data_IF_392046659008
#
_entry.id   IF_392046659008
#
_cell.length_a   1.000
_cell.length_b   1.000
_cell.length_c   1.000
_cell.angle_alpha   90.00
_cell.angle_beta   90.00
_cell.angle_gamma   90.00
#
_symmetry.space_group_name_H-M   'P 1'
#
loop_
_entity.id
_entity.type
_entity.pdbx_description
1 polymer ?
#
# COMPACT_ATOMS: atom_id res chain seq x y z
N UNK A 1 -94.11 -46.27 -12.89
CA UNK A 1 -92.53 -46.39 -13.36
C UNK A 1 -92.07 -44.91 -13.26
N UNK A 2 -91.04 -45.05 -12.48
CA UNK A 2 -90.18 -44.14 -11.57
C UNK A 2 -89.16 -42.93 -12.43
N UNK A 3 -89.72 -41.93 -12.32
CA UNK A 3 -88.46 -40.96 -13.31
C UNK A 3 -87.55 -40.59 -11.77
N UNK A 4 -86.63 -40.71 -11.87
CA UNK A 4 -85.37 -40.09 -11.61
C UNK A 4 -84.71 -38.46 -11.91
N UNK A 5 -85.45 -37.13 -10.85
CA UNK A 5 -84.57 -36.40 -11.56
C UNK A 5 -83.33 -36.34 -10.57
N UNK A 6 -82.56 -35.77 -11.40
CA UNK A 6 -81.07 -35.62 -10.95
C UNK A 6 -80.75 -34.43 -11.06
N UNK A 7 -80.64 -33.53 -9.38
CA UNK A 7 -79.96 -32.32 -9.28
C UNK A 7 -78.84 -32.43 -9.28
N UNK A 8 -78.43 -31.03 -10.31
CA UNK A 8 -76.98 -30.91 -10.58
C UNK A 8 -76.72 -29.50 -9.71
N UNK A 9 -76.44 -29.12 -8.43
CA UNK A 9 -75.89 -27.96 -7.89
C UNK A 9 -74.41 -27.91 -8.27
N UNK A 10 -74.55 -26.28 -9.24
CA UNK A 10 -73.59 -25.92 -9.51
C UNK A 10 -72.89 -25.01 -8.49
N UNK A 11 -71.83 -25.06 -7.85
CA UNK A 11 -71.31 -24.93 -6.86
C UNK A 11 -70.14 -23.57 -7.87
N UNK A 12 -70.81 -22.46 -7.82
CA UNK A 12 -69.95 -21.09 -7.88
C UNK A 12 -68.82 -20.93 -7.29
N UNK A 13 -67.73 -21.43 -7.32
CA UNK A 13 -66.44 -20.40 -6.66
C UNK A 13 -66.10 -19.71 -7.02
N UNK A 14 -65.95 -18.62 -6.13
CA UNK A 14 -65.66 -17.22 -6.45
C UNK A 14 -64.29 -17.32 -5.74
N UNK A 15 -63.57 -16.71 -6.58
CA UNK A 15 -61.55 -17.02 -6.49
C UNK A 15 -61.48 -15.37 -6.05
N UNK A 16 -61.87 -15.16 -4.49
CA UNK A 16 -61.27 -14.00 -4.43
C UNK A 16 -59.61 -13.38 -4.65
N UNK A 17 -59.73 -12.78 -5.83
CA UNK A 17 -58.16 -12.99 -6.23
C UNK A 17 -57.49 -11.38 -5.18
N UNK A 18 -56.94 -11.65 -3.88
CA UNK A 18 -56.19 -11.11 -3.49
C UNK A 18 -55.01 -10.27 -3.99
N UNK A 19 -55.20 -9.40 -5.07
CA UNK A 19 -54.32 -8.35 -5.48
C UNK A 19 -53.54 -7.45 -4.09
N UNK A 20 -52.59 -8.57 -3.70
CA UNK A 20 -51.17 -7.88 -2.87
C UNK A 20 -50.50 -6.72 -3.68
N UNK A 21 -51.21 -5.46 -3.86
CA UNK A 21 -50.07 -4.76 -4.51
C UNK A 21 -48.82 -4.63 -3.73
N UNK A 22 -47.43 -5.15 -4.32
CA UNK A 22 -46.42 -5.01 -4.09
C UNK A 22 -45.99 -4.18 -4.47
N UNK A 23 -45.88 -3.18 -2.58
CA UNK A 23 -45.08 -1.81 -3.19
C UNK A 23 -43.30 -2.00 -2.75
N UNK A 24 -43.25 -1.89 -4.92
CA UNK A 24 -42.08 -2.33 -5.07
C UNK A 24 -41.16 -0.81 -4.00
N UNK A 25 -40.75 -1.51 -3.11
CA UNK A 25 -39.73 -0.29 -2.73
C UNK A 25 -38.71 -0.85 -3.77
N UNK A 26 -37.81 -0.09 -4.46
CA UNK A 26 -36.86 -0.03 -5.34
C UNK A 26 -35.54 0.40 -4.06
N UNK A 27 -35.66 -0.53 -3.38
CA UNK A 27 -33.95 -0.77 -2.72
C UNK A 27 -33.04 -1.26 -4.01
N UNK A 28 -32.00 -0.24 -4.59
CA UNK A 28 -31.38 0.04 -5.17
C UNK A 28 -30.81 -1.44 -4.23
N UNK A 29 -30.49 -2.25 -5.67
CA UNK A 29 -30.06 -3.84 -5.18
C UNK A 29 -28.46 -3.14 -5.26
N UNK A 30 -27.98 -3.22 -4.29
CA UNK A 30 -25.94 -2.81 -4.58
C UNK A 30 -25.94 -4.39 -4.50
N UNK A 31 -25.21 -4.41 -5.84
CA UNK A 31 -24.76 -5.60 -6.94
C UNK A 31 -23.28 -5.61 -5.75
N UNK A 32 -23.29 -7.19 -5.62
CA UNK A 32 -21.89 -7.87 -4.74
C UNK A 32 -20.67 -7.69 -5.43
N UNK A 33 -19.55 -7.51 -4.49
CA UNK A 33 -18.00 -7.37 -5.52
C UNK A 33 -17.95 -9.15 -6.53
N UNK A 34 -17.43 -9.03 -7.62
CA UNK A 34 -17.63 -10.35 -8.18
C UNK A 34 -16.22 -10.89 -7.51
N UNK A 35 -16.69 -12.45 -7.36
CA UNK A 35 -15.76 -13.91 -6.90
C UNK A 35 -15.28 -14.78 -8.04
N UNK A 36 -15.67 -14.48 -9.55
CA UNK A 36 -15.18 -14.98 -11.09
C UNK A 36 -14.40 -13.87 -11.58
N UNK A 37 -13.47 -14.63 -12.32
CA UNK A 37 -12.92 -13.87 -13.39
C UNK A 37 -13.57 -13.09 -14.66
N UNK A 38 -13.22 -12.10 -14.66
CA UNK A 38 -13.82 -10.69 -15.69
C UNK A 38 -14.08 -11.55 -17.31
N UNK A 39 -15.40 -11.67 -17.31
CA UNK A 39 -15.60 -12.30 -19.04
C UNK A 39 -15.49 -11.42 -19.82
N UNK A 40 -15.51 -9.81 -19.30
CA UNK A 40 -15.58 -8.81 -20.31
C UNK A 40 -14.17 -8.42 -20.79
N UNK A 41 -13.61 -7.56 -21.71
CA UNK A 41 -12.41 -7.00 -22.23
C UNK A 41 -12.27 -5.59 -21.16
N UNK A 42 -11.34 -5.11 -20.61
CA UNK A 42 -11.58 -4.15 -19.45
C UNK A 42 -9.91 -3.49 -19.79
N UNK A 43 -8.91 -4.15 -20.81
CA UNK A 43 -7.86 -3.20 -21.27
C UNK A 43 -7.85 -1.81 -20.98
N UNK A 44 -8.88 -1.28 -21.78
CA UNK A 44 -8.90 0.04 -21.85
C UNK A 44 -8.71 0.65 -20.58
N UNK A 45 -9.80 -0.14 -19.51
CA UNK A 45 -10.22 0.71 -18.40
C UNK A 45 -8.53 0.09 -17.53
N UNK A 46 -8.17 -0.54 -17.79
CA UNK A 46 -6.84 -0.98 -16.65
C UNK A 46 -5.55 0.02 -17.11
N UNK A 47 -5.52 0.30 -19.05
CA UNK A 47 -4.54 1.26 -19.17
C UNK A 47 -4.90 2.88 -18.80
N UNK A 48 -6.39 2.92 -18.91
CA UNK A 48 -6.75 4.10 -18.12
C UNK A 48 -5.74 4.57 -16.80
N UNK A 49 -6.02 3.65 -15.95
CA UNK A 49 -5.80 3.29 -14.69
C UNK A 49 -4.43 3.75 -14.10
N UNK A 50 -3.70 2.83 -14.86
CA UNK A 50 -2.78 2.50 -15.21
C UNK A 50 -1.42 3.74 -15.34
N UNK A 51 -2.56 4.69 -16.29
CA UNK A 51 -1.35 5.88 -16.24
C UNK A 51 -1.42 7.51 -15.17
N UNK A 52 -2.76 6.89 -14.50
CA UNK A 52 -2.72 7.92 -13.21
C UNK A 52 -1.16 7.17 -11.92
N UNK A 53 -0.56 6.50 -11.91
CA UNK A 53 0.35 5.21 -11.34
C UNK A 53 2.08 5.85 -11.72
N UNK A 54 2.50 6.38 -11.04
CA UNK A 54 4.05 6.75 -10.93
C UNK A 54 4.62 5.97 -10.03
N UNK A 55 5.99 6.09 -10.47
CA UNK A 55 6.97 5.31 -9.53
C UNK A 55 7.42 6.30 -8.48
N UNK A 56 7.43 6.11 -7.41
CA UNK A 56 8.00 7.00 -5.98
C UNK A 56 9.41 6.43 -6.05
N UNK A 57 10.22 7.29 -5.81
CA UNK A 57 11.80 7.12 -5.07
C UNK A 57 11.85 7.73 -3.98
N UNK A 58 13.06 7.20 -2.96
CA UNK A 58 13.20 8.24 -1.89
C UNK A 58 14.55 7.77 -1.62
N UNK A 59 15.15 8.98 -1.15
CA UNK A 59 16.50 8.78 -1.27
C UNK A 59 17.00 9.58 0.15
N UNK A 60 17.35 9.14 1.38
CA UNK A 60 17.57 9.96 2.75
C UNK A 60 18.97 9.57 2.63
N UNK A 61 19.62 10.80 3.20
CA UNK A 61 21.11 10.95 3.60
C UNK A 61 20.80 10.65 5.39
N UNK A 62 22.51 10.28 6.07
CA UNK A 62 22.17 10.26 7.35
C UNK A 62 23.90 10.42 7.66
N UNK A 63 24.03 11.43 8.70
CA UNK A 63 24.99 11.54 9.01
C UNK A 63 25.21 10.58 9.82
N UNK A 64 26.46 9.60 9.92
CA UNK A 64 26.51 8.34 10.95
C UNK A 64 27.56 8.66 12.02
N UNK A 65 27.18 8.77 13.19
CA UNK A 65 28.32 8.73 14.30
C UNK A 65 28.43 7.23 15.11
N UNK A 66 29.95 6.49 14.87
CA UNK A 66 30.55 5.77 15.30
C UNK A 66 30.92 5.45 16.40
N UNK A 67 30.68 5.01 17.71
CA UNK A 67 31.35 4.28 18.87
C UNK A 67 32.00 3.21 19.30
N UNK A 68 32.84 3.38 20.36
CA UNK A 68 33.74 2.28 20.49
C UNK A 68 32.59 1.53 21.42
N UNK A 69 33.20 -0.14 21.35
CA UNK A 69 32.23 -0.49 22.66
C UNK A 69 32.45 -0.02 23.44
N UNK A 70 31.23 -0.23 24.53
CA UNK A 70 31.19 0.00 26.03
C UNK A 70 31.76 1.07 26.54
N UNK A 71 31.42 2.24 25.34
CA UNK A 71 31.67 3.82 25.66
C UNK A 71 30.27 4.67 25.85
N UNK A 72 29.36 4.58 25.18
CA UNK A 72 27.89 5.19 25.24
C UNK A 72 26.79 4.30 25.43
N UNK A 73 26.10 4.89 26.49
CA UNK A 73 24.91 4.43 26.67
C UNK A 73 23.30 5.25 26.23
N UNK A 74 22.50 4.70 26.36
CA UNK A 74 21.39 6.12 26.22
C UNK A 74 21.13 6.84 27.19
N UNK A 75 21.84 6.63 28.41
CA UNK A 75 21.94 7.59 29.52
C UNK A 75 22.86 9.29 29.10
N UNK A 76 23.97 8.82 27.96
CA UNK A 76 24.53 10.20 27.42
C UNK A 76 24.16 10.57 25.75
N UNK A 77 22.74 9.89 25.76
CA UNK A 77 22.21 10.90 24.37
C UNK A 77 22.14 11.91 24.57
N UNK A 78 21.41 12.92 25.83
CA UNK A 78 21.86 14.27 26.00
C UNK A 78 23.04 15.29 26.66
N UNK A 79 24.19 14.35 26.20
CA UNK A 79 25.36 15.06 26.71
C UNK A 79 25.92 16.13 25.62
N UNK A 80 26.04 16.68 25.85
CA UNK A 80 26.54 17.77 24.85
C UNK A 80 27.95 17.94 23.88
N UNK A 81 29.11 16.99 24.44
CA UNK A 81 30.34 16.54 23.76
C UNK A 81 29.39 14.71 23.45
N UNK A 82 28.86 14.60 23.06
CA UNK A 82 28.28 12.98 22.21
C UNK A 82 29.31 12.83 20.90
N UNK A 83 28.83 13.69 20.11
CA UNK A 83 29.17 13.79 19.01
C UNK A 83 30.65 13.98 18.77
N UNK A 84 31.38 14.57 19.83
CA UNK A 84 32.88 14.62 19.32
C UNK A 84 33.57 13.65 20.21
N UNK A 85 32.96 12.17 20.88
CA UNK A 85 33.02 11.52 21.21
C UNK A 85 33.30 10.29 20.04
N UNK A 86 32.85 10.31 18.96
CA UNK A 86 32.13 9.94 18.21
C UNK A 86 33.77 9.24 17.48
N UNK A 87 34.51 7.59 17.05
CA UNK A 87 35.67 7.59 16.57
C UNK A 87 35.47 7.96 15.16
N UNK A 88 34.44 7.32 14.37
CA UNK A 88 34.45 8.19 12.92
C UNK A 88 32.93 8.70 12.48
N UNK A 89 32.80 9.63 11.68
CA UNK A 89 31.77 10.14 10.79
C UNK A 89 31.68 9.56 9.21
N UNK A 90 30.72 9.25 9.45
CA UNK A 90 30.05 8.65 7.91
C UNK A 90 28.97 9.36 7.10
N UNK A 91 28.93 9.79 6.17
CA UNK A 91 27.51 9.63 6.03
C UNK A 91 27.13 8.57 4.77
N UNK A 92 26.15 8.21 5.45
CA UNK A 92 24.97 6.92 4.91
C UNK A 92 24.03 7.47 4.08
N UNK A 93 23.47 6.71 2.80
CA UNK A 93 22.16 6.88 2.32
C UNK A 93 21.24 5.45 2.74
N UNK A 94 20.07 5.97 2.43
CA UNK A 94 18.90 4.56 2.58
C UNK A 94 17.95 5.11 1.53
N UNK A 95 17.79 4.13 0.82
CA UNK A 95 16.42 4.41 -0.66
C UNK A 95 15.46 3.46 -0.24
N UNK A 96 14.46 3.71 -0.72
CA UNK A 96 13.19 2.85 -1.46
C UNK A 96 12.49 3.83 -2.23
N UNK A 97 11.51 2.59 -2.81
CA UNK A 97 10.84 2.83 -3.56
C UNK A 97 9.61 2.19 -3.75
N UNK A 98 8.36 2.44 -4.75
CA UNK A 98 7.17 2.62 -4.49
C UNK A 98 6.02 2.78 -5.87
N UNK A 99 5.10 2.69 -5.27
CA UNK A 99 3.98 3.08 -5.95
C UNK A 99 3.25 4.54 -5.66
N UNK A 100 2.83 5.41 -6.08
CA UNK A 100 1.93 6.56 -5.72
C UNK A 100 0.98 6.78 -7.37
N UNK A 101 -0.25 6.53 -6.50
CA UNK A 101 -1.35 6.97 -7.40
C UNK A 101 -1.69 8.60 -7.36
N UNK A 102 -1.83 9.76 -8.35
CA UNK A 102 -2.51 10.93 -8.94
C UNK A 102 -3.53 11.20 -8.24
N UNK A 103 -4.03 11.37 -7.17
CA UNK A 103 -5.55 11.36 -7.00
C UNK A 103 -5.83 13.06 -6.62
N UNK A 104 -5.01 13.66 -6.80
CA UNK A 104 -5.69 15.13 -6.94
C UNK A 104 -4.81 16.23 -8.06
N UNK A 105 -5.44 16.33 -8.83
CA UNK A 105 -5.01 17.96 -9.77
C UNK A 105 -5.81 19.52 -9.17
N UNK A 106 -5.15 20.21 -8.26
CA UNK A 106 -5.79 21.70 -7.56
C UNK A 106 -4.84 22.57 -8.04
N UNK A 107 -5.64 23.40 -9.04
CA UNK A 107 -4.69 24.75 -9.97
C UNK A 107 -3.19 23.68 -10.20
N UNK A 108 -2.41 24.49 -9.31
CA UNK A 108 -0.52 23.99 -9.84
C UNK A 108 -0.15 22.60 -8.91
N UNK A 109 -1.19 22.47 -8.01
CA UNK A 109 -0.68 21.48 -6.66
C UNK A 109 -1.31 19.98 -7.32
N UNK A 110 0.01 19.08 -7.59
CA UNK A 110 -0.51 17.92 -7.29
C UNK A 110 -0.62 16.98 -6.62
N UNK A 111 -1.31 16.17 -5.87
CA UNK A 111 -1.19 14.97 -4.73
C UNK A 111 -1.33 13.53 -5.43
N UNK A 112 -0.47 12.35 -5.03
CA UNK A 112 -0.57 11.40 -4.70
C UNK A 112 -0.41 10.47 -3.32
N UNK A 113 -1.10 9.77 -3.83
CA UNK A 113 -1.77 8.63 -2.65
C UNK A 113 -0.42 7.55 -2.88
N UNK A 114 0.28 6.84 -1.62
CA UNK A 114 0.86 6.31 -1.54
C UNK A 114 0.94 5.70 -0.03
N UNK A 115 1.94 4.96 0.32
CA UNK A 115 2.02 4.32 1.67
C UNK A 115 3.09 5.22 2.38
N UNK A 116 3.05 5.13 3.72
CA UNK A 116 4.00 5.54 4.44
C UNK A 116 5.46 5.13 4.86
N UNK A 117 5.59 3.39 4.49
CA UNK A 117 7.21 3.60 4.45
C UNK A 117 7.85 3.56 3.85
N UNK A 118 8.07 3.81 2.60
CA UNK A 118 8.17 4.47 1.17
C UNK A 118 8.55 5.70 1.53
N UNK A 119 8.11 7.05 2.22
CA UNK A 119 8.11 8.00 2.32
C UNK A 119 8.58 8.52 3.50
N UNK A 120 8.52 7.48 4.72
CA UNK A 120 8.89 8.57 6.03
C UNK A 120 10.03 7.57 6.32
N UNK A 121 10.84 8.16 6.97
CA UNK A 121 11.98 7.74 7.54
C UNK A 121 12.37 8.34 8.85
N UNK A 122 12.88 8.15 10.03
CA UNK A 122 13.18 8.55 11.36
C UNK A 122 14.56 9.82 11.19
N UNK A 123 13.89 10.48 11.80
CA UNK A 123 15.14 11.69 12.00
C UNK A 123 16.61 11.24 12.94
N UNK A 124 16.28 10.48 13.96
CA UNK A 124 17.44 9.60 14.58
C UNK A 124 17.18 7.93 14.19
N UNK A 125 18.49 7.23 13.98
CA UNK A 125 17.66 5.93 13.85
C UNK A 125 19.85 5.59 15.28
N UNK A 126 19.25 4.69 15.94
CA UNK A 126 20.19 4.01 17.36
C UNK A 126 20.82 2.90 17.05
N UNK A 127 21.86 2.44 16.76
CA UNK A 127 21.53 0.84 16.29
C UNK A 127 22.93 0.58 17.90
N UNK A 128 22.94 -0.58 18.52
CA UNK A 128 23.50 -1.01 19.27
C UNK A 128 24.34 -2.37 19.05
N UNK A 129 25.42 -2.26 19.85
CA UNK A 129 26.54 -3.48 20.17
C UNK A 129 25.61 -4.62 20.53
N UNK A 130 26.00 -5.84 19.18
CA UNK A 130 25.96 -7.13 19.21
C UNK A 130 26.30 -7.91 20.97
N UNK A 131 25.07 -8.29 21.31
CA UNK A 131 25.93 -9.38 22.38
C UNK A 131 24.92 -10.23 22.68
N UNK A 132 25.56 -11.63 22.92
CA UNK A 132 24.79 -13.25 23.11
C UNK A 132 23.94 -13.14 23.71
N UNK A 133 23.21 -12.77 24.27
CA UNK A 133 21.60 -12.99 25.29
C UNK A 133 20.94 -12.01 24.57
N UNK A 134 21.30 -10.90 24.74
CA UNK A 134 20.11 -9.36 24.86
C UNK A 134 21.01 -8.65 24.04
N UNK A 135 20.50 -7.43 23.58
CA UNK A 135 20.53 -6.54 22.98
C UNK A 135 21.63 -5.68 24.03
N UNK A 136 22.87 -5.71 23.62
CA UNK A 136 23.70 -4.64 24.51
C UNK A 136 23.14 -3.07 24.86
N UNK A 137 23.50 -2.91 25.94
CA UNK A 137 23.01 -1.13 26.70
C UNK A 137 23.83 -0.37 25.87
N UNK A 138 25.03 -0.75 25.03
CA UNK A 138 26.22 0.36 24.67
C UNK A 138 25.80 0.34 23.12
N UNK A 139 25.65 1.74 22.47
CA UNK A 139 25.37 2.39 21.36
C UNK A 139 26.63 2.34 20.50
N UNK A 140 26.10 1.77 19.34
CA UNK A 140 27.20 1.27 18.72
C UNK A 140 27.41 2.30 17.35
N UNK A 141 25.74 2.84 16.95
CA UNK A 141 26.04 4.21 16.09
C UNK A 141 24.63 4.83 16.25
N UNK A 142 24.77 6.22 15.97
CA UNK A 142 23.69 7.25 15.87
C UNK A 142 24.01 8.12 14.85
N UNK A 143 22.59 8.00 13.96
CA UNK A 143 22.52 8.31 12.28
C UNK A 143 21.54 9.55 12.73
N UNK A 144 22.06 10.42 11.86
CA UNK A 144 21.26 11.90 12.37
C UNK A 144 20.47 12.11 11.11
N UNK A 145 19.43 12.09 10.61
CA UNK A 145 18.93 12.74 8.99
C UNK A 145 19.64 13.73 8.52
N UNK A 146 19.95 14.07 7.61
CA UNK A 146 20.35 15.52 7.10
C UNK A 146 19.47 15.60 5.89
N UNK A 147 19.16 14.98 4.88
CA UNK A 147 18.07 15.56 3.60
C UNK A 147 17.38 14.14 3.29
N UNK A 148 16.42 14.39 2.72
CA UNK A 148 15.30 13.38 2.23
C UNK A 148 15.11 14.09 0.81
N UNK A 149 15.34 13.22 0.00
CA UNK A 149 14.60 13.48 -0.99
C UNK A 149 13.60 12.97 -1.91
N UNK A 150 12.31 12.92 -1.68
CA UNK A 150 10.96 11.64 -2.99
C UNK A 150 10.56 12.72 -3.43
N UNK A 151 11.04 11.47 -5.04
CA UNK A 151 10.77 11.87 -6.28
C UNK A 151 9.98 10.85 -7.19
N UNK A 152 9.71 11.64 -8.27
CA UNK A 152 8.92 10.46 -9.26
C UNK A 152 9.53 11.16 -10.59
N UNK A 153 8.75 10.19 -11.87
CA UNK A 153 8.51 10.36 -12.94
C UNK A 153 7.47 11.32 -13.75
N UNK A 154 7.79 12.45 -12.94
CA UNK A 154 6.70 13.47 -12.99
C UNK A 154 7.79 14.92 -13.86
N UNK A 155 6.66 15.39 -14.55
CA UNK A 155 7.83 16.89 -15.14
C UNK A 155 8.45 17.70 -14.08
N UNK A 156 9.44 18.19 -14.63
CA UNK A 156 10.03 19.31 -13.96
C UNK A 156 11.33 18.86 -12.88
N UNK A 157 11.64 16.94 -12.94
CA UNK A 157 12.56 16.99 -12.79
C UNK A 157 11.35 15.70 -11.06
N UNK A 158 10.01 16.28 -11.03
CA UNK A 158 9.79 15.13 -10.26
C UNK A 158 9.34 15.38 -8.62
N UNK A 159 10.18 16.07 -8.07
CA UNK A 159 9.91 16.67 -6.84
C UNK A 159 9.25 16.19 -6.03
N UNK A 160 8.85 15.80 -4.75
CA UNK A 160 7.28 15.55 -3.57
C UNK A 160 8.11 15.98 -2.48
N UNK A 161 7.14 16.49 -1.52
CA UNK A 161 7.27 16.58 -0.34
C UNK A 161 5.92 15.46 0.15
N UNK A 162 6.16 15.34 1.42
CA UNK A 162 5.27 14.48 2.61
C UNK A 162 4.10 15.83 2.86
N UNK A 163 2.62 15.47 2.45
CA UNK A 163 1.74 16.60 3.11
C UNK A 163 0.82 16.26 4.22
N UNK A 164 0.78 15.12 3.59
CA UNK A 164 0.10 14.25 5.03
C UNK A 164 0.44 12.85 5.08
N UNK A 165 0.67 12.33 6.73
CA UNK A 165 1.32 10.99 6.77
C UNK A 165 0.50 10.25 7.82
N UNK A 166 0.32 9.22 7.59
CA UNK A 166 -0.28 8.34 8.89
C UNK A 166 0.67 6.93 9.25
N UNK A 167 1.85 6.76 9.83
CA UNK A 167 2.68 5.90 10.02
C UNK A 167 1.91 4.56 10.44
N UNK A 168 0.81 4.70 11.85
CA UNK A 168 0.04 3.57 12.12
C UNK A 168 -0.65 2.98 11.18
N UNK A 169 -1.09 3.40 10.02
CA UNK A 169 -1.89 2.91 8.99
C UNK A 169 -1.60 2.75 7.48
N UNK A 170 0.08 3.08 7.66
CA UNK A 170 1.06 3.02 6.43
C UNK A 170 0.03 3.90 5.30
N UNK A 171 -0.33 5.01 5.24
CA UNK A 171 -0.95 5.47 4.54
C UNK A 171 -0.44 6.72 4.73
N UNK A 172 -0.01 7.57 2.92
CA UNK A 172 0.79 8.81 3.08
C UNK A 172 0.25 9.62 1.66
N UNK A 173 -0.28 11.01 1.84
CA UNK A 173 -0.16 11.62 0.50
C UNK A 173 0.91 12.39 0.25
N UNK A 174 1.93 12.92 -0.99
CA UNK A 174 2.84 13.25 -1.29
C UNK A 174 2.84 14.36 -2.08
N UNK A 175 3.43 15.51 -2.57
CA UNK A 175 2.98 16.22 -3.40
C UNK A 175 3.79 17.51 -3.55
N UNK A 176 3.61 18.00 -5.08
CA UNK A 176 4.29 19.31 -5.18
C UNK A 176 3.26 20.42 -6.26
N UNK A 177 3.77 21.84 -6.36
CA UNK A 177 3.40 22.24 -7.08
C UNK A 177 4.04 22.35 -8.31
N UNK A 178 3.32 22.57 -9.44
CA UNK A 178 3.86 22.33 -10.77
C UNK A 178 3.52 23.39 -11.85
N UNK A 179 4.39 23.71 -12.60
CA UNK A 179 4.42 24.99 -13.15
C UNK A 179 3.20 25.13 -14.81
N UNK A 180 2.93 23.88 -14.94
CA UNK A 180 2.16 23.37 -15.85
C UNK A 180 1.57 22.18 -16.09
N UNK A 181 0.50 21.57 -15.73
CA UNK A 181 -0.54 20.36 -15.14
C UNK A 181 -1.72 20.27 -15.87
N UNK A 182 -1.22 20.57 -17.47
CA UNK A 182 -2.27 19.41 -18.13
C UNK A 182 -2.87 18.45 -17.63
N UNK A 183 -3.61 17.49 -17.68
CA UNK A 183 -4.54 16.24 -18.02
C UNK A 183 -3.61 15.25 -18.83
N UNK A 184 -3.06 15.76 -19.61
CA UNK A 184 -1.86 15.16 -20.69
C UNK A 184 -0.65 14.43 -19.94
N UNK A 185 0.08 15.17 -19.01
CA UNK A 185 0.71 15.59 -18.33
C UNK A 185 0.70 14.33 -16.65
N UNK A 186 -0.39 14.66 -15.93
CA UNK A 186 -0.70 14.51 -14.56
C UNK A 186 -2.33 13.90 -14.81
N UNK A 187 -2.76 12.60 -15.22
CA UNK A 187 -3.56 11.87 -15.45
C UNK A 187 -4.19 11.56 -13.83
N UNK A 188 -5.14 12.08 -13.39
CA UNK A 188 -5.88 11.63 -12.30
C UNK A 188 -6.44 10.22 -12.18
N UNK A 189 -5.75 9.71 -10.69
CA UNK A 189 -6.97 8.26 -10.82
C UNK A 189 -8.36 8.61 -10.39
N UNK A 190 -9.74 8.72 -11.30
CA UNK A 190 -10.92 8.89 -11.48
C UNK A 190 -12.07 7.82 -11.46
N UNK A 191 -11.67 6.70 -10.14
CA UNK A 191 -12.68 6.05 -9.95
C UNK A 191 -13.13 6.06 -8.53
N UNK A 192 -14.19 5.46 -8.44
CA UNK A 192 -14.74 5.40 -7.14
C UNK A 192 -13.93 4.64 -6.38
N UNK A 193 -14.17 5.40 -5.11
CA UNK A 193 -13.46 4.37 -4.04
C UNK A 193 -15.07 3.43 -3.70
N UNK A 194 -14.69 2.06 -3.31
CA UNK A 194 -15.79 0.99 -2.92
C UNK A 194 -15.27 0.77 -1.75
N UNK A 195 -16.02 -0.48 -1.25
CA UNK A 195 -16.01 -0.46 0.47
C UNK A 195 -15.77 -1.90 0.79
N UNK A 196 -14.35 -2.01 0.98
CA UNK A 196 -13.29 -3.17 0.96
C UNK A 196 -13.94 -4.19 2.15
N UNK A 197 -14.58 -3.68 3.18
CA UNK A 197 -15.65 -4.44 4.46
C UNK A 197 -16.84 -5.36 3.74
N UNK A 198 -16.87 -5.10 2.51
CA UNK A 198 -18.00 -5.92 1.37
C UNK A 198 -17.56 -6.73 0.85
N UNK A 199 -16.12 -6.35 0.71
CA UNK A 199 -15.20 -7.96 0.23
C UNK A 199 -15.12 -9.19 0.61
N UNK A 200 -15.70 -10.09 -0.04
CA UNK A 200 -15.74 -11.95 0.15
C UNK A 200 -14.87 -12.40 0.32
N UNK A 201 -14.81 -13.69 0.59
CA UNK A 201 -13.51 -15.18 0.51
C UNK A 201 -13.64 -14.95 -0.91
N UNK A 202 -12.85 -14.72 -1.74
CA UNK A 202 -12.67 -15.25 -3.36
C UNK A 202 -13.03 -14.12 -4.09
N UNK A 203 -13.22 -12.90 -3.50
CA UNK A 203 -13.50 -11.70 -4.47
C UNK A 203 -12.70 -11.78 -5.06
N UNK A 204 -13.04 -11.29 -6.51
CA UNK A 204 -11.73 -10.89 -7.71
C UNK A 204 -10.97 -9.48 -7.28
N UNK A 205 -9.77 -9.49 -7.80
CA UNK A 205 -8.67 -8.08 -7.60
C UNK A 205 -7.95 -7.97 -8.82
N UNK A 206 -7.96 -6.70 -9.32
CA UNK A 206 -6.83 -6.08 -9.92
C UNK A 206 -5.76 -5.67 -9.28
N UNK A 207 -4.28 -5.57 -9.18
CA UNK A 207 -3.43 -5.23 -8.83
C UNK A 207 -2.56 -4.45 -9.10
N UNK A 208 -2.37 -3.26 -9.09
CA UNK A 208 -1.53 -1.88 -10.32
C UNK A 208 -0.48 -1.45 -9.59
N UNK A 209 0.98 -1.78 -10.06
CA UNK A 209 1.92 -1.00 -9.23
C UNK A 209 2.82 -0.79 -10.24
N UNK A 210 3.87 -0.56 -9.26
CA UNK A 210 5.49 -0.53 -9.86
C UNK A 210 6.26 -2.25 -9.27
N UNK A 211 6.42 -3.19 -9.28
CA UNK A 211 6.74 -4.32 -9.14
C UNK A 211 8.55 -4.35 -9.93
N UNK A 212 9.22 -4.52 -8.89
CA UNK A 212 10.75 -4.34 -9.15
C UNK A 212 10.96 -2.96 -10.31
N UNK A 213 10.30 -1.59 -10.03
CA UNK A 213 10.33 -0.36 -10.93
C UNK A 213 9.49 -0.66 -12.14
N UNK A 214 8.74 -1.82 -12.53
CA UNK A 214 8.39 -1.91 -14.09
C UNK A 214 6.65 -1.57 -13.54
N UNK A 215 5.79 -0.81 -14.62
CA UNK A 215 4.74 -0.56 -14.20
C UNK A 215 4.05 -1.88 -14.71
N UNK A 216 3.46 -2.52 -13.89
CA UNK A 216 2.59 -3.96 -14.32
C UNK A 216 1.08 -3.97 -13.67
N UNK A 217 0.08 -4.84 -14.39
CA UNK A 217 -0.99 -5.10 -13.67
C UNK A 217 -0.69 -6.61 -13.39
N UNK A 218 -1.17 -7.12 -11.98
CA UNK A 218 -1.27 -8.66 -12.10
C UNK A 218 -2.61 -8.63 -11.22
N UNK A 219 -3.47 -9.59 -11.19
CA UNK A 219 -4.56 -9.90 -10.19
C UNK A 219 -4.41 -10.78 -9.31
N UNK A 220 -5.43 -11.05 -8.47
CA UNK A 220 -5.60 -12.42 -7.44
C UNK A 220 -6.87 -12.76 -6.71
N UNK A 221 -6.83 -13.08 -5.76
CA UNK A 221 -8.19 -12.97 -4.95
C UNK A 221 -8.33 -12.62 -3.54
N UNK A 222 -9.15 -12.19 -2.91
CA UNK A 222 -9.52 -11.93 -1.66
C UNK A 222 -9.47 -13.34 -0.83
N UNK A 223 -8.15 -13.73 0.10
CA UNK A 223 -7.80 -14.63 0.74
C UNK A 223 -7.84 -14.55 2.30
N UNK A 224 -8.29 -13.35 2.51
CA UNK A 224 -8.54 -13.06 3.95
C UNK A 224 -9.33 -12.00 4.23
N UNK A 225 -10.32 -11.63 3.90
CA UNK A 225 -11.08 -10.59 4.17
C UNK A 225 -11.24 -9.63 5.82
N UNK A 226 -11.48 -8.48 5.44
CA UNK A 226 -11.62 -7.99 6.70
C UNK A 226 -10.85 -8.50 8.21
N UNK A 227 -9.72 -8.85 7.87
CA UNK A 227 -8.79 -9.46 9.05
C UNK A 227 -8.25 -8.97 10.28
N UNK A 228 -8.44 -8.02 9.95
CA UNK A 228 -7.81 -6.84 11.68
C UNK A 228 -9.13 -6.37 12.05
N UNK A 229 -10.19 -6.69 12.12
CA UNK A 229 -11.94 -6.08 11.83
C UNK A 229 -11.88 -4.36 11.45
N UNK A 230 -10.75 -3.85 10.71
CA UNK A 230 -10.66 -2.72 10.40
C UNK A 230 -11.11 -2.32 9.02
N UNK A 231 -11.26 -3.41 8.34
CA UNK A 231 -11.48 -3.30 6.78
C UNK A 231 -10.22 -3.61 5.93
N UNK A 232 -8.87 -3.66 6.75
CA UNK A 232 -7.73 -4.23 5.77
C UNK A 232 -8.05 -5.77 5.12
N UNK A 233 -7.49 -6.67 4.51
CA UNK A 233 -8.04 -7.16 3.87
C UNK A 233 -6.56 -8.24 3.02
N UNK A 234 -6.44 -9.71 3.35
CA UNK A 234 -5.27 -10.49 2.54
C UNK A 234 -5.42 -10.51 1.13
N UNK A 235 -4.28 -10.83 0.45
CA UNK A 235 -4.70 -11.04 -0.90
C UNK A 235 -3.81 -12.43 -1.48
N UNK A 236 -4.32 -13.42 -2.45
CA UNK A 236 -3.66 -14.37 -2.98
C UNK A 236 -3.48 -13.59 -4.53
N UNK A 237 -1.98 -12.83 -3.98
CA UNK A 237 -1.30 -12.06 -5.66
C UNK A 237 0.42 -12.35 -5.50
N UNK A 238 0.80 -12.10 -6.75
CA UNK A 238 2.24 -11.80 -7.11
C UNK A 238 2.48 -10.40 -6.68
N UNK A 239 2.59 -10.12 -5.24
CA UNK A 239 3.32 -8.93 -4.88
C UNK A 239 5.08 -9.13 -4.76
N UNK A 240 5.53 -7.77 -4.90
CA UNK A 240 6.54 -7.50 -5.12
C UNK A 240 7.37 -6.34 -4.40
N UNK A 241 8.79 -6.19 -3.93
CA UNK A 241 9.04 -4.98 -4.22
C UNK A 241 8.94 -4.03 -4.96
N UNK A 242 8.43 -2.74 -4.68
CA UNK A 242 7.92 -1.77 -5.64
C UNK A 242 6.55 -1.65 -5.33
N UNK A 243 5.62 -2.49 -5.34
CA UNK A 243 4.39 -2.71 -5.49
C UNK A 243 3.66 -2.09 -4.38
N UNK A 244 4.36 -1.53 -3.35
CA UNK A 244 3.94 -1.00 -2.02
C UNK A 244 3.36 0.34 -2.66
N UNK A 245 2.41 0.90 -1.92
CA UNK A 245 1.05 1.97 -2.68
C UNK A 245 0.97 1.88 -3.84
N UNK A 246 0.45 0.55 -4.78
CA UNK A 246 -0.09 -0.15 -5.51
C UNK A 246 -1.75 0.08 -5.66
N UNK A 247 -2.41 0.22 -6.48
CA UNK A 247 -4.13 0.04 -6.20
C UNK A 247 -4.67 -0.87 -6.00
N UNK A 248 -5.73 -1.67 -5.76
CA UNK A 248 -6.41 -2.88 -5.33
C UNK A 248 -7.47 -2.45 -6.01
N UNK A 249 -7.87 -2.95 -7.47
CA UNK A 249 -9.09 -2.90 -7.48
C UNK A 249 -10.25 -3.78 -7.68
N UNK A 250 -11.82 -4.13 -7.35
CA UNK A 250 -12.46 -5.05 -7.53
C UNK A 250 -13.49 -4.63 -8.06
N UNK A 251 -14.65 -5.35 -8.90
CA UNK A 251 -15.23 -4.72 -9.30
C UNK A 251 -16.68 -4.93 -8.61
N UNK A 252 -17.56 -4.21 -9.03
CA UNK A 252 -18.58 -4.38 -8.72
C UNK A 252 -19.89 -5.20 -9.41
N UNK A 253 -20.47 -5.83 -9.03
CA UNK A 253 -21.05 -6.31 -9.94
C UNK A 253 -20.79 -7.25 -11.19
N UNK A 254 -20.51 -6.30 -12.42
CA UNK A 254 -19.90 -6.69 -13.72
C UNK A 254 -19.23 -5.95 -14.20
N UNK A 255 -18.08 -6.49 -14.89
CA UNK A 255 -16.92 -5.64 -15.64
C UNK A 255 -17.85 -4.47 -16.29
N UNK A 256 -17.29 -3.28 -16.77
CA UNK A 256 -16.05 -2.86 -16.25
C UNK A 256 -16.00 -1.66 -14.88
N UNK A 257 -17.08 -2.04 -14.05
CA UNK A 257 -17.65 -1.02 -13.02
C UNK A 257 -16.32 -1.33 -12.21
N UNK A 258 -15.29 -0.90 -11.99
CA UNK A 258 -14.02 -1.16 -11.15
C UNK A 258 -14.31 0.45 -9.92
N UNK A 259 -13.85 -0.29 -8.81
CA UNK A 259 -14.01 0.61 -7.65
C UNK A 259 -12.67 0.22 -6.88
N UNK A 260 -11.88 1.29 -6.30
CA UNK A 260 -10.74 1.20 -5.33
C UNK A 260 -11.14 0.78 -4.15
N UNK A 261 -10.79 -0.46 -3.61
CA UNK A 261 -11.10 -1.36 -2.35
C UNK A 261 -9.83 -1.08 -1.57
N UNK A 262 -8.78 -0.76 -1.69
CA UNK A 262 -7.48 -0.24 -0.99
C UNK A 262 -5.69 -0.39 -1.80
N UNK A 263 -5.20 -0.18 -0.93
CA UNK A 263 -3.80 -0.14 -1.65
C UNK A 263 -2.52 -1.49 -1.26
N UNK A 264 -1.95 -1.67 -1.86
CA UNK A 264 -1.27 -2.30 -1.38
C UNK A 264 -0.04 -1.85 0.08
N UNK A 265 -0.10 -2.09 0.74
CA UNK A 265 0.89 -2.01 1.76
C UNK A 265 2.57 -2.79 2.20
N UNK A 266 2.12 -4.01 2.22
CA UNK A 266 3.51 -4.90 2.41
C UNK A 266 2.90 -6.46 2.34
N UNK A 267 4.26 -7.09 1.51
CA UNK A 267 4.02 -8.24 1.56
C UNK A 267 5.18 -8.72 3.11
N UNK A 268 4.37 -10.11 3.93
CA UNK A 268 4.93 -10.52 5.04
C UNK A 268 6.69 -10.87 4.46
N UNK A 269 7.10 -10.49 5.49
CA UNK A 269 8.53 -10.83 5.36
C UNK A 269 9.42 -11.43 6.72
N UNK A 270 10.05 -13.02 6.61
CA UNK A 270 10.74 -13.68 7.73
C UNK A 270 12.09 -13.19 7.29
N UNK A 271 12.28 -13.06 8.96
CA UNK A 271 13.87 -12.53 8.89
C UNK A 271 14.44 -13.67 9.64
N UNK A 272 15.86 -13.38 8.62
CA UNK A 272 16.84 -14.55 8.71
C UNK A 272 18.26 -14.44 8.96
N UNK A 273 18.88 -14.92 10.15
CA UNK A 273 20.17 -14.73 10.25
C UNK A 273 21.01 -15.58 9.07
N UNK A 274 22.06 -14.97 8.33
CA UNK A 274 22.91 -15.77 7.22
C UNK A 274 24.21 -15.50 7.99
N UNK A 275 25.37 -16.20 7.49
CA UNK A 275 27.00 -15.91 7.69
C UNK A 275 27.07 -15.46 6.12
N UNK A 276 27.42 -14.03 6.11
CA UNK A 276 28.23 -13.50 4.80
C UNK A 276 29.35 -13.33 5.15
N UNK A 277 30.15 -13.09 3.83
CA UNK A 277 31.57 -12.56 4.18
C UNK A 277 31.96 -10.93 4.51
N UNK A 278 32.26 -10.90 5.75
CA UNK A 278 32.71 -9.69 6.14
C UNK A 278 32.95 -8.50 5.32
N UNK A 279 33.43 -8.74 3.66
CA UNK A 279 33.76 -7.60 3.30
C UNK A 279 33.51 -8.59 1.32
N UNK A 280 32.07 -8.06 1.34
CA UNK A 280 31.30 -8.66 -0.28
C UNK A 280 32.02 -8.23 -1.37
N UNK A 281 32.98 -7.37 -1.29
CA UNK A 281 33.32 -6.56 -2.70
C UNK A 281 34.84 -7.06 -3.05
N UNK A 282 35.49 -7.89 -2.36
CA UNK A 282 36.52 -9.10 -2.46
C UNK A 282 36.61 -9.70 -2.72
N UNK A 283 34.88 -10.56 -2.87
CA UNK A 283 34.24 -11.95 -2.97
C UNK A 283 34.14 -12.04 -4.11
N UNK A 284 33.53 -11.23 -5.02
CA UNK A 284 32.57 -11.23 -5.74
C UNK A 284 32.97 -12.39 -7.09
N UNK A 285 33.72 -13.89 -6.95
CA UNK A 285 33.97 -14.53 -8.15
C UNK A 285 34.26 -15.91 -7.43
N UNK A 286 33.29 -16.00 -6.29
CA UNK A 286 33.07 -17.78 -5.67
C UNK A 286 32.24 -18.60 -6.78
N UNK A 287 33.19 -19.40 -6.64
CA UNK A 287 33.01 -20.88 -7.95
C UNK A 287 32.14 -21.64 -6.86
N UNK A 288 30.87 -22.02 -7.35
CA UNK A 288 29.93 -23.21 -6.38
C UNK A 288 30.86 -24.21 -6.05
N UNK A 289 31.07 -24.78 -4.92
CA UNK A 289 31.66 -26.13 -4.29
C UNK A 289 33.14 -25.44 -3.90
N UNK A 290 33.70 -24.07 -4.02
CA UNK A 290 35.03 -23.90 -3.26
C UNK A 290 34.51 -23.10 -1.83
N UNK A 291 35.57 -23.83 -1.24
CA UNK A 291 35.45 -23.63 0.00
C UNK A 291 36.08 -21.90 0.60
N UNK A 292 35.39 -21.23 1.68
CA UNK A 292 35.38 -19.90 1.89
C UNK A 292 36.63 -19.86 2.88
N UNK A 293 37.29 -18.71 2.93
CA UNK A 293 38.07 -19.08 3.75
C UNK A 293 38.49 -17.57 4.91
N UNK A 294 38.03 -16.66 4.18
CA UNK A 294 37.92 -15.29 4.74
C UNK A 294 37.20 -15.33 6.19
N UNK A 295 36.78 -14.21 6.62
CA UNK A 295 35.84 -14.02 7.72
C UNK A 295 34.21 -13.74 7.30
N UNK A 296 34.06 -13.94 8.43
CA UNK A 296 32.09 -14.37 8.12
C UNK A 296 31.29 -13.19 9.26
N UNK A 297 30.53 -12.77 8.72
CA UNK A 297 29.41 -12.14 9.59
C UNK A 297 28.19 -12.60 9.56
N UNK A 298 27.47 -12.30 10.83
CA UNK A 298 26.07 -12.52 10.70
C UNK A 298 25.60 -11.29 9.96
N UNK A 299 24.50 -11.25 9.10
CA UNK A 299 23.60 -10.67 8.34
C UNK A 299 22.23 -11.07 8.43
N UNK A 300 21.27 -9.96 9.04
CA UNK A 300 20.04 -10.51 9.28
C UNK A 300 19.85 -10.04 7.57
N UNK A 301 18.55 -10.88 7.00
CA UNK A 301 18.13 -10.75 5.07
C UNK A 301 16.46 -11.16 5.85
N UNK A 302 16.30 -10.06 5.09
CA UNK A 302 14.59 -10.27 4.85
C UNK A 302 14.39 -11.05 3.74
N UNK A 303 13.36 -12.09 3.98
CA UNK A 303 13.14 -13.43 3.54
C UNK A 303 11.29 -12.80 3.26
N UNK A 304 11.42 -12.04 1.93
CA UNK A 304 10.19 -12.15 1.24
C UNK A 304 9.11 -13.20 1.03
N UNK A 305 8.13 -13.36 1.54
CA UNK A 305 7.36 -14.54 1.73
C UNK A 305 6.00 -13.98 0.47
N UNK A 306 6.51 -14.90 -1.40
CA UNK A 306 6.04 -14.73 -2.16
C UNK A 306 4.11 -15.16 -1.73
N UNK A 307 2.95 -14.64 -2.72
CA UNK A 307 1.65 -14.82 -2.53
C UNK A 307 0.89 -14.63 -1.55
N UNK A 308 1.21 -13.65 -0.30
CA UNK A 308 0.53 -12.59 0.56
C UNK A 308 1.07 -11.50 0.45
N UNK A 309 -0.60 -10.73 0.30
CA UNK A 309 -0.50 -9.21 0.10
C UNK A 309 -1.21 -9.03 1.06
N UNK A 310 -0.60 -7.97 2.09
CA UNK A 310 -1.58 -7.07 3.48
C UNK A 310 -1.81 -6.11 2.55
N UNK A 311 -3.42 -5.73 2.69
CA UNK A 311 -4.13 -4.32 1.78
C UNK A 311 -4.57 -3.65 2.44
N UNK A 312 -3.85 -2.60 2.86
CA UNK A 312 -5.44 -1.12 3.57
C UNK A 312 -6.50 -1.01 2.85
N UNK A 313 -7.25 -0.60 3.73
CA UNK A 313 -8.94 -0.78 2.54
C UNK A 313 -8.84 0.16 2.34
N UNK A 314 -9.95 0.83 1.41
CA UNK A 314 -9.86 2.31 0.93
C UNK A 314 -10.87 3.08 1.90
N UNK A 315 -11.88 2.23 3.14
CA UNK A 315 -12.15 3.01 4.14
C UNK A 315 -11.10 3.52 5.06
N UNK A 316 -9.94 3.08 5.49
CA UNK A 316 -8.88 3.85 5.83
C UNK A 316 -7.62 5.02 5.12
N UNK A 317 -8.21 4.62 3.53
CA UNK A 317 -7.70 5.53 2.94
C UNK A 317 -8.76 6.99 2.80
N UNK A 318 -10.13 6.32 3.06
CA UNK A 318 -10.91 7.26 3.30
C UNK A 318 -10.90 8.35 4.30
N UNK A 319 -10.97 7.89 6.09
CA UNK A 319 -10.52 8.13 6.82
C UNK A 319 -9.41 8.81 6.94
N UNK A 320 -7.80 8.67 6.55
CA UNK A 320 -7.01 9.56 6.80
C UNK A 320 -7.13 10.61 5.94
N UNK A 321 -7.73 10.63 4.68
CA UNK A 321 -8.02 11.88 3.57
C UNK A 321 -9.40 12.80 4.68
N UNK A 322 -10.23 12.25 5.23
CA UNK A 322 -11.21 13.19 5.82
C UNK A 322 -10.20 13.54 7.22
N UNK A 323 -9.73 13.23 7.29
CA UNK A 323 -8.90 13.21 9.24
C UNK A 323 -7.77 14.74 8.82
N UNK A 324 -7.46 14.75 7.56
CA UNK A 324 -6.48 15.83 7.23
C UNK A 324 -6.54 16.81 6.12
N UNK A 325 -8.14 16.85 5.88
CA UNK A 325 -8.66 17.56 5.35
C UNK A 325 -8.51 19.26 5.28
N UNK A 326 -8.88 19.25 6.25
CA UNK A 326 -8.61 21.09 6.35
C UNK A 326 -6.79 21.28 5.92
N UNK A 327 -5.48 20.45 6.76
CA UNK A 327 -4.27 20.31 6.48
C UNK A 327 -4.49 20.46 4.84
N UNK A 328 -4.75 19.56 4.00
CA UNK A 328 -4.52 18.94 2.54
C UNK A 328 -5.48 20.98 1.64
N UNK A 329 -6.14 20.87 2.17
CA UNK A 329 -6.83 22.49 1.61
C UNK A 329 -6.13 23.98 1.61
N UNK A 330 -5.37 23.78 3.23
CA UNK A 330 -4.80 24.98 3.34
C UNK A 330 -3.39 24.99 2.89
N UNK A 331 -3.16 23.69 2.39
CA UNK A 331 -1.83 23.05 1.22
C UNK A 331 -2.32 23.94 -0.13
N UNK A 332 -3.41 23.62 -0.42
CA UNK A 332 -3.79 24.06 -1.99
C UNK A 332 -4.45 22.75 -2.36
N UNK A 333 -4.45 21.58 -1.80
CA UNK A 333 -4.59 20.33 -2.28
C UNK A 333 -6.24 20.27 -1.67
N UNK A 334 -7.17 19.59 -2.94
CA UNK A 334 -8.90 19.25 -3.00
C UNK A 334 -8.61 18.22 -3.35
N UNK A 335 -8.80 17.07 -2.68
CA UNK A 335 -9.18 15.43 -2.70
C UNK A 335 -10.89 15.46 -2.76
N UNK A 336 -11.34 14.73 -4.05
CA UNK A 336 -12.60 14.58 -4.14
C UNK A 336 -13.32 13.17 -3.71
N UNK A 337 -13.81 13.05 -3.06
CA UNK A 337 -14.03 11.56 -2.28
C UNK A 337 -15.19 11.51 -2.74
N UNK A 338 -15.64 11.38 -3.82
CA UNK A 338 -17.22 11.28 -4.32
C UNK A 338 -17.42 9.11 -4.87
#
# INVERSE_FOLDING_TARGET
MKTSILLIIFSAMVFISCSSSETTQNESIVEDYTTIFPNKDVAIELEQISQSLKLINNLTFYKAYLYNDSTITDENLDDFDLLQKAISVNTISKTSSGTGAIVSVSGNNVALLTVAHIVSYPDTIISYFAATEKPSKYIESILYKERQKIYSDLPEGGMLKIIAIDDKNDIAIVGNEFNDVSPNRFPIFNFNFGKAKELKWGSFVYILGFPMHNKMVTNGIVSNPNYDNTGNFLVDALINRGSSGGLVLAIRGSAPNFELVGIVSSVPAEKRFVLTPNNPTRDINYLPGTKYTGEMAVEQLDAIKYGIGRIVSSEKVLEFIKKNETTLYNQGYILKLD
#
